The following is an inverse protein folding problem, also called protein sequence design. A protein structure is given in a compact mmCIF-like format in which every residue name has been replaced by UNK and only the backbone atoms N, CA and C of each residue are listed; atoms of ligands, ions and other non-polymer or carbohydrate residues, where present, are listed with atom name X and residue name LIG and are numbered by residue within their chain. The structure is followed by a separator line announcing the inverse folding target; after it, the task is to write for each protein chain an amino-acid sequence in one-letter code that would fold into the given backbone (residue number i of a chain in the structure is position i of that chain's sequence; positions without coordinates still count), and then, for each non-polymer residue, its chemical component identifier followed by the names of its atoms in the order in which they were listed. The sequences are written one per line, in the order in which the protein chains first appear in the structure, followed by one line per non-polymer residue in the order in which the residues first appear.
data_IF_986085887529
#
_entry.id   IF_986085887529
#
_cell.length_a   1.000
_cell.length_b   1.000
_cell.length_c   1.000
_cell.angle_alpha   90.00
_cell.angle_beta   90.00
_cell.angle_gamma   90.00
#
_symmetry.space_group_name_H-M   'P 1'
#
loop_
_entity.id
_entity.type
_entity.pdbx_description
1 polymer ?
#
# COMPACT_ATOMS: atom_id res chain seq x y z
N UNK A 1 1.38 -21.13 -22.27
CA UNK A 1 1.12 -19.56 -21.64
C UNK A 1 -0.01 -19.47 -21.44
N UNK A 2 -0.11 -19.08 -19.66
CA UNK A 2 -1.66 -19.45 -19.22
C UNK A 2 -2.46 -17.92 -20.00
N UNK A 3 -3.95 -18.24 -19.76
CA UNK A 3 -4.51 -17.32 -20.56
C UNK A 3 -4.88 -16.35 -19.19
N UNK A 4 -4.87 -14.97 -20.23
CA UNK A 4 -4.83 -13.57 -19.57
C UNK A 4 -5.89 -13.58 -18.27
N UNK A 5 -5.88 -12.96 -17.33
CA UNK A 5 -7.14 -12.89 -16.13
C UNK A 5 -7.89 -12.32 -17.02
N UNK A 6 -8.86 -12.35 -16.78
CA UNK A 6 -10.12 -11.23 -17.04
C UNK A 6 -11.15 -11.03 -15.88
N UNK A 7 -10.80 -11.55 -14.51
CA UNK A 7 -11.90 -11.20 -13.64
C UNK A 7 -11.38 -10.79 -12.63
N UNK A 8 -11.95 -10.30 -11.46
CA UNK A 8 -11.76 -10.02 -10.57
C UNK A 8 -11.41 -11.43 -9.27
N UNK A 9 -11.93 -12.51 -9.56
CA UNK A 9 -11.74 -13.71 -8.56
C UNK A 9 -10.62 -14.19 -9.34
N UNK A 10 -10.36 -14.11 -10.88
CA UNK A 10 -9.00 -15.00 -11.00
C UNK A 10 -7.91 -14.19 -10.80
N UNK A 11 -8.32 -12.93 -10.57
CA UNK A 11 -6.61 -12.38 -9.77
C UNK A 11 -6.85 -12.49 -8.27
N UNK A 12 -7.73 -12.89 -7.55
CA UNK A 12 -7.55 -12.98 -6.08
C UNK A 12 -7.06 -14.51 -6.47
N UNK A 13 -7.50 -15.63 -7.16
CA UNK A 13 -7.02 -16.88 -6.86
C UNK A 13 -5.40 -16.67 -7.29
N UNK A 14 -4.69 -15.79 -8.28
CA UNK A 14 -3.47 -15.51 -8.59
C UNK A 14 -2.61 -15.36 -7.62
N UNK A 15 -3.03 -14.25 -6.43
CA UNK A 15 -2.37 -13.77 -5.05
C UNK A 15 -2.80 -15.17 -4.87
N UNK A 16 -2.94 -15.45 -4.37
CA UNK A 16 -3.37 -16.58 -3.66
C UNK A 16 -2.16 -18.08 -3.91
N UNK A 17 -2.35 -18.32 -5.21
CA UNK A 17 -1.76 -19.38 -6.06
C UNK A 17 0.15 -18.67 -6.43
N UNK A 18 0.17 -17.25 -5.90
CA UNK A 18 1.89 -17.13 -5.84
C UNK A 18 2.17 -16.70 -4.73
N UNK A 19 1.26 -15.97 -3.83
CA UNK A 19 1.81 -15.69 -2.51
C UNK A 19 2.38 -13.86 -2.57
N UNK A 20 2.55 -13.34 -3.42
CA UNK A 20 3.02 -11.76 -3.39
C UNK A 20 2.92 -11.69 -5.13
N UNK A 21 2.37 -10.44 -5.40
CA UNK A 21 1.68 -10.03 -6.80
C UNK A 21 1.92 -8.58 -6.66
N UNK A 22 3.26 -8.07 -7.47
CA UNK A 22 3.33 -6.95 -8.22
C UNK A 22 2.15 -6.11 -8.98
N UNK A 23 1.61 -4.85 -8.84
CA UNK A 23 0.81 -4.51 -9.58
C UNK A 23 1.24 -3.95 -11.19
N UNK A 24 3.03 -3.64 -11.09
CA UNK A 24 2.98 -2.83 -12.00
C UNK A 24 4.25 -3.51 -12.64
N UNK A 25 4.53 -3.58 -13.97
CA UNK A 25 5.95 -4.47 -14.33
C UNK A 25 7.14 -3.51 -13.70
N UNK A 26 7.79 -4.97 -13.80
CA UNK A 26 9.37 -4.49 -12.67
C UNK A 26 10.33 -5.65 -13.43
N UNK A 27 11.45 -6.00 -13.16
CA UNK A 27 12.83 -6.25 -13.37
C UNK A 27 12.07 -7.81 -13.50
N UNK A 28 10.83 -8.99 -12.70
CA UNK A 28 10.60 -9.87 -12.82
C UNK A 28 9.78 -9.93 -13.99
N UNK A 29 10.01 -10.19 -15.38
CA UNK A 29 9.11 -10.16 -16.50
C UNK A 29 8.17 -11.13 -16.69
N UNK A 30 6.50 -11.22 -17.11
CA UNK A 30 5.46 -11.97 -16.60
C UNK A 30 5.34 -12.36 -14.94
N UNK A 31 6.35 -11.35 -13.80
CA UNK A 31 5.76 -11.39 -12.50
C UNK A 31 4.86 -10.00 -11.78
N UNK A 32 3.50 -9.71 -12.58
CA UNK A 32 2.84 -8.52 -12.13
C UNK A 32 1.49 -8.72 -12.67
N UNK A 33 0.80 -7.74 -12.08
CA UNK A 33 -1.24 -7.76 -12.83
C UNK A 33 -0.75 -7.20 -13.82
N UNK A 34 0.07 -6.21 -14.31
CA UNK A 34 0.32 -5.49 -15.84
C UNK A 34 0.65 -6.45 -16.41
N UNK A 35 1.19 -7.32 -16.52
CA UNK A 35 1.16 -8.11 -17.42
C UNK A 35 0.67 -9.89 -17.72
N UNK A 36 -0.42 -9.85 -16.55
CA UNK A 36 -1.01 -11.35 -16.37
C UNK A 36 -2.21 -11.10 -16.71
N UNK A 37 -2.95 -9.59 -16.64
CA UNK A 37 -4.70 -9.19 -17.02
C UNK A 37 -4.65 -8.66 -18.24
N UNK A 38 -5.80 -9.36 -19.01
CA UNK A 38 -5.98 -8.59 -20.14
C UNK A 38 -5.87 -6.93 -20.50
N UNK A 39 -4.98 -6.74 -21.27
CA UNK A 39 -4.88 -5.03 -21.48
C UNK A 39 -6.04 -4.38 -22.01
N UNK A 40 -6.64 -4.53 -22.43
CA UNK A 40 -8.04 -4.18 -22.60
C UNK A 40 -9.02 -4.17 -21.41
N UNK A 41 -8.56 -4.64 -20.31
CA UNK A 41 -9.46 -4.25 -18.97
C UNK A 41 -9.00 -2.94 -17.87
N UNK A 42 -7.84 -2.43 -18.16
CA UNK A 42 -7.40 -1.23 -17.54
C UNK A 42 -7.90 0.07 -17.63
N UNK A 43 -8.33 0.19 -18.56
CA UNK A 43 -8.92 1.72 -18.99
C UNK A 43 -10.63 1.33 -19.94
N UNK A 44 -11.33 0.48 -19.52
CA UNK A 44 -12.15 -0.27 -20.00
C UNK A 44 -13.21 0.59 -19.62
N UNK A 45 -14.12 1.50 -20.05
CA UNK A 45 -15.32 2.03 -19.83
C UNK A 45 -16.65 1.75 -19.25
N UNK A 46 -16.64 0.06 -19.57
CA UNK A 46 -18.52 -0.76 -19.76
C UNK A 46 -17.71 -1.39 -18.56
N UNK A 47 -16.71 -2.53 -18.19
CA UNK A 47 -16.35 -3.30 -17.51
C UNK A 47 -14.90 -2.87 -16.44
N UNK A 48 -15.50 -3.66 -15.59
CA UNK A 48 -14.56 -2.73 -14.00
C UNK A 48 -13.19 -3.86 -14.58
N UNK A 49 -12.10 -3.58 -13.99
CA UNK A 49 -10.83 -3.26 -14.27
C UNK A 49 -9.63 -3.88 -13.11
N UNK A 50 -8.73 -3.88 -13.15
CA UNK A 50 -7.78 -4.12 -12.19
C UNK A 50 -7.64 -2.48 -11.50
N UNK A 51 -8.17 -1.46 -11.62
CA UNK A 51 -8.29 -0.70 -10.92
C UNK A 51 -9.11 -0.50 -10.03
N UNK A 52 -10.28 -0.93 -10.59
CA UNK A 52 -11.84 -1.57 -9.79
C UNK A 52 -11.69 -2.46 -8.88
N UNK A 53 -11.23 -3.68 -9.15
CA UNK A 53 -11.12 -4.65 -8.26
C UNK A 53 -10.61 -4.56 -7.16
N UNK A 54 -9.33 -3.36 -7.52
CA UNK A 54 -8.57 -3.24 -5.70
C UNK A 54 -8.94 -3.28 -4.68
N UNK A 55 -10.17 -2.40 -4.57
CA UNK A 55 -10.97 -2.39 -3.24
C UNK A 55 -11.85 -3.46 -3.23
N UNK A 56 -12.56 -4.74 -3.85
CA UNK A 56 -13.03 -5.47 -3.46
C UNK A 56 -12.18 -6.40 -2.60
N UNK A 57 -10.77 -6.59 -3.39
CA UNK A 57 -9.95 -7.40 -3.25
C UNK A 57 -9.54 -7.26 -2.05
N UNK A 58 -8.74 -6.17 -1.70
CA UNK A 58 -8.52 -5.68 -0.25
C UNK A 58 -9.51 -6.11 0.94
N UNK A 59 -10.75 -5.67 0.55
CA UNK A 59 -12.03 -5.51 1.37
C UNK A 59 -12.26 -7.23 2.08
N UNK A 60 -11.95 -7.92 0.91
CA UNK A 60 -11.78 -9.70 1.37
C UNK A 60 -11.44 -9.87 2.38
N UNK A 61 -10.13 -9.14 2.95
CA UNK A 61 -9.01 -9.54 3.95
C UNK A 61 -8.14 -10.95 3.74
N UNK A 62 -8.26 -11.39 2.65
CA UNK A 62 -7.42 -12.69 2.11
C UNK A 62 -6.12 -12.06 1.48
N UNK A 63 -5.82 -10.74 1.88
CA UNK A 63 -4.64 -10.37 1.09
C UNK A 63 -4.26 -8.76 1.38
N UNK A 64 -3.16 -8.53 1.86
CA UNK A 64 -2.77 -7.12 2.13
C UNK A 64 -2.57 -6.62 1.05
N UNK A 65 -2.62 -5.36 0.79
CA UNK A 65 -2.36 -4.42 -0.08
C UNK A 65 -1.44 -2.95 0.51
N UNK A 66 -0.40 -2.62 -0.84
CA UNK A 66 0.78 -1.55 0.05
C UNK A 66 1.65 -1.51 -0.81
N UNK A 67 2.55 -0.33 -0.64
CA UNK A 67 3.94 -0.58 -1.42
C UNK A 67 5.03 -1.36 -0.57
N UNK A 68 5.07 -2.40 -0.73
CA UNK A 68 5.70 -3.73 -0.20
C UNK A 68 7.11 -4.00 -1.09
N UNK A 69 6.82 -3.75 -2.43
CA UNK A 69 7.72 -3.96 -3.54
C UNK A 69 8.60 -2.44 -4.01
N UNK A 70 9.94 -2.49 -3.39
CA UNK A 70 10.54 -1.51 -3.70
C UNK A 70 10.07 -0.08 -4.11
N UNK A 71 8.91 0.03 -3.00
CA UNK A 71 8.30 1.38 -2.97
C UNK A 71 7.18 1.11 -4.33
N UNK A 72 7.09 0.19 -5.09
CA UNK A 72 5.93 -0.10 -6.00
C UNK A 72 4.72 -0.87 -4.93
N UNK A 73 3.61 -0.84 -5.40
CA UNK A 73 1.94 -1.28 -5.01
C UNK A 73 2.25 -3.21 -5.16
N UNK A 74 2.17 -3.52 -4.27
CA UNK A 74 2.08 -5.45 -4.37
C UNK A 74 0.81 -5.76 -3.69
N UNK A 75 0.34 -7.21 -4.30
CA UNK A 75 -0.40 -7.63 -3.13
C UNK A 75 0.21 -8.98 -2.32
N UNK A 76 -0.21 -8.90 -1.36
CA UNK A 76 0.29 -10.19 -0.52
C UNK A 76 -0.74 -11.10 0.17
N UNK A 77 -0.25 -11.95 -0.15
CA UNK A 77 -1.68 -13.31 0.58
C UNK A 77 -1.60 -13.07 1.95
N UNK A 78 -2.74 -13.21 2.63
CA UNK A 78 -2.63 -13.22 4.20
C UNK A 78 -1.94 -14.11 5.08
N UNK A 79 -1.30 -15.49 3.80
CA UNK A 79 -0.81 -16.71 5.16
C UNK A 79 0.57 -15.79 4.86
N UNK A 80 1.30 -15.74 4.27
CA UNK A 80 2.66 -14.62 4.48
C UNK A 80 2.54 -13.65 5.18
N UNK A 81 1.67 -13.15 5.41
CA UNK A 81 1.53 -11.84 6.37
C UNK A 81 2.43 -11.95 7.66
N UNK A 82 2.19 -12.88 8.77
CA UNK A 82 3.25 -13.26 9.98
C UNK A 82 4.56 -13.55 9.76
N UNK A 83 4.87 -14.09 8.76
CA UNK A 83 6.22 -14.11 8.66
C UNK A 83 7.17 -12.75 7.64
N UNK A 84 6.44 -12.25 6.77
CA UNK A 84 6.42 -10.83 6.27
C UNK A 84 6.63 -9.71 7.20
N UNK A 85 5.80 -9.90 7.74
CA UNK A 85 6.36 -8.85 9.10
C UNK A 85 7.13 -8.91 9.90
N UNK A 86 7.42 -9.84 10.07
CA UNK A 86 8.82 -10.58 11.03
C UNK A 86 10.05 -9.93 10.76
N UNK A 87 10.35 -10.42 9.40
CA UNK A 87 11.33 -10.12 8.89
C UNK A 87 11.45 -8.40 8.73
N UNK A 88 10.20 -7.90 8.17
CA UNK A 88 10.45 -6.22 7.66
C UNK A 88 10.63 -5.42 8.94
N UNK A 89 10.19 -6.19 10.16
CA UNK A 89 9.66 -5.23 11.06
C UNK A 89 11.72 -5.12 11.54
N UNK A 90 12.25 -6.58 11.41
CA UNK A 90 13.67 -7.00 12.17
C UNK A 90 14.59 -6.04 11.14
N UNK A 91 14.53 -6.15 10.07
CA UNK A 91 15.64 -5.28 9.21
C UNK A 91 15.33 -3.73 9.37
N UNK A 92 13.83 -2.98 8.98
CA UNK A 92 13.48 -1.73 8.96
C UNK A 92 14.03 -1.39 10.50
N UNK A 93 14.74 -0.05 10.72
CA UNK A 93 14.75 0.82 11.60
C UNK A 93 13.59 1.34 12.41
N UNK A 94 13.09 1.54 13.43
CA UNK A 94 12.06 1.97 14.36
C UNK A 94 11.77 2.98 13.48
N UNK A 95 10.45 3.38 13.40
CA UNK A 95 10.05 5.09 13.30
C UNK A 95 10.83 6.00 13.62
N UNK A 96 10.86 7.15 13.14
CA UNK A 96 11.95 8.13 13.57
C UNK A 96 10.82 9.05 14.09
N UNK A 97 11.14 9.39 15.22
CA UNK A 97 10.35 11.06 15.94
C UNK A 97 11.27 11.80 15.66
N UNK A 98 11.53 11.94 15.31
CA UNK A 98 12.89 13.22 14.80
C UNK A 98 11.99 14.20 13.69
N UNK A 99 11.60 15.24 13.92
CA UNK A 99 10.49 16.06 12.85
C UNK A 99 11.74 16.95 12.19
N UNK A 100 10.81 16.72 11.06
CA UNK A 100 11.59 17.94 9.94
C UNK A 100 10.85 18.75 9.38
N UNK A 101 11.37 20.08 8.47
CA UNK A 101 10.77 21.35 8.62
C UNK A 101 9.53 21.49 8.65
N UNK A 102 8.92 20.34 8.09
CA UNK A 102 7.22 20.66 8.13
C UNK A 102 6.55 20.04 9.64
N UNK A 103 7.82 19.45 10.87
CA UNK A 103 6.80 19.20 11.93
C UNK A 103 6.88 17.62 11.90
N UNK A 104 7.00 16.90 10.66
CA UNK A 104 6.38 15.74 10.54
C UNK A 104 7.45 14.76 10.51
N UNK A 105 6.79 13.82 11.26
CA UNK A 105 7.36 12.48 11.95
C UNK A 105 6.86 11.42 11.52
N UNK A 106 7.89 10.16 11.51
CA UNK A 106 7.24 9.00 10.89
C UNK A 106 6.42 8.37 12.10
N UNK A 107 6.69 8.89 13.21
CA UNK A 107 5.87 8.26 14.47
C UNK A 107 4.66 9.13 14.65
N UNK A 108 4.75 10.33 14.61
CA UNK A 108 3.31 11.45 14.63
C UNK A 108 2.35 10.68 13.18
N UNK A 109 2.80 10.70 11.99
CA UNK A 109 1.95 9.87 10.86
C UNK A 109 1.71 8.63 11.67
N UNK A 110 1.83 7.72 11.70
CA UNK A 110 1.70 6.28 12.75
C UNK A 110 1.26 6.77 13.48
N UNK A 111 1.07 7.55 14.65
CA UNK A 111 0.37 7.66 15.88
C UNK A 111 -1.32 7.80 15.70
N UNK A 112 -1.40 8.83 14.47
CA UNK A 112 -2.63 9.29 13.39
C UNK A 112 -3.35 8.44 13.09
N UNK A 113 -2.44 7.38 12.26
CA UNK A 113 -3.34 6.24 11.89
C UNK A 113 -3.55 5.04 13.17
N UNK A 114 -2.84 5.34 13.91
CA UNK A 114 -3.33 4.16 15.12
C UNK A 114 -4.17 4.85 15.76
N UNK A 115 -4.32 5.88 15.76
CA UNK A 115 -5.74 6.67 16.94
C UNK A 115 -6.81 6.67 15.90
N UNK A 116 -7.12 7.02 14.96
CA UNK A 116 -8.08 6.82 14.08
C UNK A 116 -8.35 5.49 13.40
N UNK A 117 -7.94 4.61 13.50
CA UNK A 117 -7.68 3.27 13.08
C UNK A 117 -7.81 3.11 11.26
N UNK A 118 -8.59 3.39 10.61
CA UNK A 118 -8.98 3.71 9.65
C UNK A 118 -8.67 5.24 8.87
N UNK A 119 -8.03 5.69 8.02
CA UNK A 119 -7.72 6.86 7.49
C UNK A 119 -7.67 7.12 6.77
N UNK A 120 -8.31 7.90 5.75
CA UNK A 120 -8.06 8.73 4.50
C UNK A 120 -7.27 9.72 4.19
N UNK A 121 -6.30 9.04 3.03
CA UNK A 121 -5.19 10.02 2.26
C UNK A 121 -5.33 11.77 2.97
N UNK A 122 -6.54 12.54 2.34
CA UNK A 122 -6.83 13.53 2.64
C UNK A 122 -7.24 13.92 4.26
N UNK A 123 -7.59 13.15 4.99
CA UNK A 123 -8.17 13.13 6.58
C UNK A 123 -7.14 13.21 7.16
N UNK A 124 -5.82 12.41 6.98
CA UNK A 124 -4.80 12.52 7.92
C UNK A 124 -4.22 13.52 7.19
N UNK A 125 -3.62 14.11 5.94
CA UNK A 125 -2.96 15.07 5.70
C UNK A 125 -3.90 16.61 6.66
N UNK A 126 -5.72 16.74 6.58
CA UNK A 126 -5.91 17.23 7.36
C UNK A 126 -5.39 17.75 8.82
N UNK A 127 -5.60 15.96 9.84
CA UNK A 127 -5.25 16.29 10.70
C UNK A 127 -3.81 16.81 11.05
N UNK A 128 -2.97 16.43 10.25
CA UNK A 128 -1.51 17.02 10.27
C UNK A 128 -1.20 17.98 10.33
N UNK A 129 -2.33 19.06 9.76
CA UNK A 129 -2.59 21.11 9.47
C UNK A 129 -1.75 20.80 8.12
N UNK A 130 -2.34 20.25 7.55
CA UNK A 130 -1.68 20.33 5.80
C UNK A 130 -3.20 20.15 4.94
N UNK A 131 -3.66 21.16 5.67
CA UNK A 131 -5.25 21.53 4.89
C UNK A 131 -5.24 23.07 3.57
N UNK A 132 -5.80 22.21 2.47
CA UNK A 132 -5.76 23.13 1.36
C UNK A 132 -6.51 24.37 1.97
N UNK A 133 -6.09 25.87 1.68
CA UNK A 133 -7.05 26.56 1.43
C UNK A 133 -8.24 26.17 0.57
N UNK A 134 -9.84 26.34 1.12
CA UNK A 134 -10.61 25.80 0.78
C UNK A 134 -11.18 27.35 -0.57
N UNK A 135 -11.66 27.15 -1.76
CA UNK A 135 -11.28 28.44 -2.37
C UNK A 135 -13.14 28.86 -1.72
N UNK A 136 -13.19 29.41 -0.88
CA UNK A 136 -14.47 29.94 -0.05
C UNK A 136 -14.54 31.32 -1.42
N UNK A 137 -15.57 31.80 -1.50
CA UNK A 137 -16.05 32.86 -1.99
C UNK A 137 -16.88 33.72 -0.87
N UNK A 138 -16.05 34.04 -0.14
CA UNK A 138 -15.72 34.94 0.96
C UNK A 138 -15.15 35.18 2.69
N UNK A 139 -14.58 36.46 2.71
CA UNK A 139 -13.42 36.72 3.56
C UNK A 139 -14.32 36.19 5.05
N UNK A 140 -13.08 35.27 5.46
CA UNK A 140 -13.50 34.57 6.84
C UNK A 140 -12.42 35.45 7.75
N UNK A 141 -12.79 36.26 8.86
CA UNK A 141 -11.40 36.98 9.60
C UNK A 141 -10.97 35.89 10.24
N UNK A 142 -10.69 34.75 10.17
CA UNK A 142 -9.99 33.55 10.93
C UNK A 142 -8.85 33.00 10.29
N UNK A 143 -8.71 33.51 8.83
CA UNK A 143 -7.56 33.65 7.77
C UNK A 143 -6.70 35.34 7.85
N UNK A 144 -7.08 36.04 8.89
CA UNK A 144 -5.89 37.08 9.23
C UNK A 144 -4.72 36.62 10.53
N UNK A 145 -4.90 35.82 10.94
CA UNK A 145 -4.46 35.10 12.03
C UNK A 145 -3.40 34.21 11.65
N UNK A 146 -3.72 33.47 10.74
CA UNK A 146 -2.30 32.49 10.04
C UNK A 146 -1.96 32.92 8.69
N UNK A 147 -1.02 33.15 8.83
CA UNK A 147 0.07 33.46 7.72
C UNK A 147 0.01 32.33 6.89
N UNK A 148 -0.55 32.89 5.62
CA UNK A 148 -0.87 31.95 4.46
C UNK A 148 0.41 31.27 4.28
N UNK A 149 0.56 29.74 4.81
CA UNK A 149 1.43 28.96 4.63
C UNK A 149 1.65 28.88 2.94
N UNK A 150 2.42 29.22 2.03
CA UNK A 150 2.72 29.14 0.81
C UNK A 150 2.00 28.31 0.34
N UNK A 151 1.55 28.35 -0.80
CA UNK A 151 0.73 27.19 -1.30
C UNK A 151 1.69 25.89 -1.89
N UNK A 152 2.88 26.81 -2.25
CA UNK A 152 4.86 25.89 -2.36
C UNK A 152 4.58 24.86 -1.28
N UNK A 153 4.59 25.42 -0.47
CA UNK A 153 5.18 25.10 1.06
C UNK A 153 4.22 24.19 1.22
N UNK A 154 3.00 24.06 1.22
CA UNK A 154 1.35 22.87 1.42
C UNK A 154 2.62 21.72 0.63
N UNK A 155 2.18 22.51 -0.84
CA UNK A 155 2.58 21.05 -1.36
C UNK A 155 3.47 20.54 -1.49
N UNK A 156 4.95 20.71 -0.97
CA UNK A 156 5.83 19.74 -0.50
C UNK A 156 5.57 19.21 0.91
N UNK A 157 4.86 19.83 1.73
CA UNK A 157 4.49 19.04 3.13
C UNK A 157 3.63 17.99 2.58
N UNK A 158 2.99 17.86 1.87
CA UNK A 158 1.81 17.06 1.42
C UNK A 158 2.16 15.71 0.54
N UNK A 159 3.39 16.20 -0.08
CA UNK A 159 4.36 15.10 -1.06
C UNK A 159 5.36 14.34 0.28
N UNK A 160 5.70 15.30 0.83
CA UNK A 160 6.31 14.51 2.45
C UNK A 160 5.45 13.57 3.15
N UNK A 161 4.41 14.00 3.33
CA UNK A 161 2.98 12.99 3.99
C UNK A 161 3.25 11.76 2.91
N UNK A 162 2.97 11.64 1.86
CA UNK A 162 3.38 10.61 0.87
C UNK A 162 4.49 9.48 1.08
N UNK A 163 5.16 9.97 1.06
CA UNK A 163 6.54 9.57 1.44
C UNK A 163 6.43 9.19 2.54
N UNK A 164 6.63 9.37 3.81
CA UNK A 164 6.18 9.01 4.95
C UNK A 164 5.48 7.62 5.02
N UNK A 165 4.21 7.94 4.54
CA UNK A 165 3.32 6.59 4.11
C UNK A 165 3.84 5.56 3.39
N UNK A 166 4.63 6.06 2.14
CA UNK A 166 5.53 4.81 1.63
C UNK A 166 6.32 3.99 2.30
N UNK A 167 6.96 4.72 3.37
CA UNK A 167 7.86 4.10 4.32
C UNK A 167 7.62 3.24 4.88
N UNK A 168 6.81 3.49 5.88
CA UNK A 168 5.56 3.39 7.15
C UNK A 168 5.21 1.46 6.35
N UNK A 169 4.70 2.18 4.79
CA UNK A 169 3.86 0.69 4.13
C UNK A 169 5.27 -0.23 3.58
N UNK A 170 6.17 0.37 3.45
CA UNK A 170 7.67 -0.45 3.02
C UNK A 170 8.41 -1.32 4.58
N UNK A 171 7.95 -1.01 5.44
CA UNK A 171 8.41 -1.19 7.16
C UNK A 171 7.78 -2.31 7.50
N UNK A 172 5.72 -2.13 6.98
CA UNK A 172 4.73 -3.07 7.42
C UNK A 172 4.42 -2.45 8.58
N UNK A 173 4.42 -1.29 8.65
CA UNK A 173 3.96 -0.71 10.22
C UNK A 173 2.06 0.16 9.45
N UNK A 174 2.26 0.04 8.34
CA UNK A 174 0.71 0.75 7.96
C UNK A 174 0.28 -0.48 6.62
N UNK A 175 -0.63 -0.59 6.56
CA UNK A 175 -1.76 -1.38 5.03
C UNK A 175 -2.64 -0.24 4.50
N UNK A 176 -2.77 -0.10 3.14
CA UNK A 176 -4.20 -0.36 2.51
C UNK A 176 -5.14 -0.56 2.55
N UNK A 177 -6.54 -0.55 3.68
CA UNK A 177 -7.33 -1.19 3.60
C UNK A 177 -9.09 -0.97 2.65
N UNK A 178 -8.50 0.43 2.22
CA UNK A 178 -9.55 0.13 0.81
C UNK A 178 -9.25 1.51 -0.15
N UNK A 179 -9.73 2.07 -0.84
CA UNK A 179 -10.52 3.23 -2.03
C UNK A 179 -11.61 3.78 -1.86
N UNK A 180 -11.62 5.13 -1.65
CA UNK A 180 -13.03 5.37 -1.13
C UNK A 180 -13.18 6.67 -2.39
N UNK A 181 -13.85 6.46 -3.05
CA UNK A 181 -14.54 7.49 -4.31
C UNK A 181 -14.98 8.79 -3.61
N UNK A 182 -14.38 10.21 -4.06
CA UNK A 182 -15.64 11.28 -4.33
C UNK A 182 -16.60 11.09 -4.71
N UNK A 183 -17.88 11.57 -4.24
CA UNK A 183 -19.24 10.95 -5.25
C UNK A 183 -19.46 12.19 -5.61
N UNK A 184 -20.08 12.53 -6.33
CA UNK A 184 -20.55 13.76 -7.10
C UNK A 184 -21.98 13.97 -6.68
N UNK A 185 -22.69 14.95 -6.47
CA UNK A 185 -24.02 15.86 -5.89
C UNK A 185 -25.20 14.73 -6.64
N UNK A 186 -24.56 13.88 -7.84
CA UNK A 186 -25.54 12.51 -8.01
C UNK A 186 -25.30 11.46 -7.56
N UNK A 187 -24.49 11.20 -6.74
CA UNK A 187 -23.95 10.06 -6.08
C UNK A 187 -23.06 9.20 -6.74
N UNK A 188 -22.53 9.37 -7.88
CA UNK A 188 -21.63 8.83 -8.91
C UNK A 188 -19.90 8.90 -8.39
N UNK A 189 -19.67 7.86 -7.99
CA UNK A 189 -18.06 8.08 -7.82
C UNK A 189 -17.70 8.89 -9.29
N UNK A 190 -16.58 9.39 -8.75
CA UNK A 190 -15.15 10.58 -9.69
C UNK A 190 -14.39 10.67 -8.83
N UNK A 191 -13.07 11.28 -9.93
CA UNK A 191 -11.99 10.72 -9.79
C UNK A 191 -11.50 9.78 -9.41
N UNK A 192 -9.79 9.92 -9.07
CA UNK A 192 -9.12 9.24 -8.55
C UNK A 192 -9.71 8.64 -7.17
N UNK A 193 -9.54 7.07 -6.97
CA UNK A 193 -9.95 6.80 -5.91
C UNK A 193 -8.80 6.98 -4.30
N UNK A 194 -9.21 7.71 -3.25
CA UNK A 194 -8.43 7.84 -2.31
C UNK A 194 -8.14 6.62 -1.04
N UNK A 195 -6.94 6.36 -0.81
CA UNK A 195 -6.91 5.42 -0.23
C UNK A 195 -7.23 5.44 1.20
N UNK A 196 -7.44 4.86 1.69
CA UNK A 196 -7.65 4.69 3.33
C UNK A 196 -6.78 3.80 3.99
N UNK A 197 -5.88 4.37 5.09
CA UNK A 197 -4.94 3.54 6.03
C UNK A 197 -5.05 2.79 6.97
N UNK A 198 -4.50 1.91 7.59
CA UNK A 198 -4.79 1.28 8.84
C UNK A 198 -3.38 0.38 9.22
N UNK A 199 -3.49 0.37 10.48
CA UNK A 199 -2.23 -0.85 11.07
C UNK A 199 -2.72 -1.91 10.49
N UNK A 200 -1.72 -3.09 10.14
CA UNK A 200 -2.01 -4.34 10.10
C UNK A 200 -2.67 -5.37 11.15
N UNK A 201 -2.20 -4.53 12.36
CA UNK A 201 -2.73 -5.03 13.54
C UNK A 201 -4.54 -5.22 13.41
N UNK A 202 -4.93 -3.55 13.62
CA UNK A 202 -5.96 -3.71 12.94
C UNK A 202 -7.28 -3.92 12.14
N UNK A 203 -6.76 -4.39 10.62
CA UNK A 203 -7.16 -4.96 9.73
C UNK A 203 -7.08 -6.21 9.92
N UNK A 204 -6.32 -7.09 10.43
CA UNK A 204 -5.96 -8.32 10.00
C UNK A 204 -6.26 -9.42 11.62
N UNK A 205 -6.15 -8.55 12.64
CA UNK A 205 -5.85 -9.36 13.94
C UNK A 205 -4.33 -8.82 13.95
N UNK A 206 -4.37 -9.32 15.58
CA UNK A 206 -3.27 -9.67 15.90
C UNK A 206 -2.47 -10.66 15.94
N UNK A 207 -3.70 -11.78 15.49
CA UNK A 207 -2.93 -13.16 15.85
C UNK A 207 -2.77 -13.52 14.46
N UNK A 208 -3.68 -12.89 13.29
CA UNK A 208 -3.48 -12.99 11.86
C UNK A 208 -1.68 -12.48 11.61
N UNK A 209 -1.48 -11.71 12.53
CA UNK A 209 -0.03 -11.38 12.03
C UNK A 209 0.97 -12.12 13.03
N UNK A 210 1.03 -12.41 14.18
CA UNK A 210 1.71 -13.53 14.80
C UNK A 210 2.74 -14.30 14.18
N UNK A 211 3.70 -14.25 14.77
CA UNK A 211 4.74 -15.24 13.46
C UNK A 211 5.20 -16.59 14.66
N UNK A 212 4.22 -16.53 15.48
CA UNK A 212 3.67 -17.85 16.46
C UNK A 212 5.66 -18.52 16.94
N UNK A 213 6.45 -17.15 17.13
CA UNK A 213 7.51 -17.61 17.99
C UNK A 213 9.13 -18.02 16.89
N UNK A 214 8.48 -17.85 15.60
CA UNK A 214 9.43 -17.93 14.64
C UNK A 214 10.40 -16.69 15.15
N UNK A 215 11.75 -17.10 14.54
CA UNK A 215 12.93 -15.83 14.46
C UNK A 215 12.77 -15.01 13.35
N UNK A 216 12.94 -13.82 13.08
CA UNK A 216 13.43 -13.11 11.85
C UNK A 216 13.73 -13.97 10.76
N UNK A 217 15.14 -14.90 10.81
CA UNK A 217 15.52 -15.48 9.96
C UNK A 217 14.89 -16.76 9.70
N UNK A 218 14.32 -17.49 10.12
CA UNK A 218 13.49 -18.95 9.86
C UNK A 218 12.57 -18.20 8.82
N UNK A 219 12.09 -16.90 9.71
CA UNK A 219 10.93 -16.10 8.80
C UNK A 219 11.27 -15.97 7.47
N UNK A 220 12.65 -15.09 7.37
CA UNK A 220 13.19 -14.95 5.90
C UNK A 220 13.76 -16.32 4.94
N UNK A 221 13.92 -16.97 5.77
CA UNK A 221 14.67 -18.26 4.66
C UNK A 221 13.34 -18.91 4.14
N UNK A 222 12.02 -19.33 5.00
CA UNK A 222 10.65 -19.84 4.45
C UNK A 222 9.98 -18.81 3.48
N UNK A 223 10.04 -17.62 3.58
CA UNK A 223 9.77 -16.46 2.55
C UNK A 223 10.61 -16.55 1.35
N UNK A 224 12.23 -16.78 1.39
CA UNK A 224 12.84 -16.65 0.26
C UNK A 224 12.77 -18.47 -0.46
N UNK A 225 12.64 -18.99 0.13
CA UNK A 225 12.29 -20.66 -0.67
C UNK A 225 11.09 -19.85 -1.64
N UNK A 226 9.84 -20.16 -1.30
CA UNK A 226 8.86 -20.17 -1.39
C UNK A 226 8.71 -19.35 -2.69
N UNK A 227 9.42 -17.80 -2.80
CA UNK A 227 9.26 -16.92 -3.36
C UNK A 227 10.50 -17.52 -4.80
N UNK A 228 11.34 -18.11 -4.42
CA UNK A 228 12.72 -18.56 -5.32
C UNK A 228 11.95 -19.52 -6.12
N UNK A 229 11.07 -20.36 -5.61
CA UNK A 229 10.58 -21.24 -6.42
C UNK A 229 8.74 -20.85 -7.29
N UNK A 230 8.39 -20.31 -6.72
CA UNK A 230 7.31 -19.36 -7.61
C UNK A 230 7.96 -18.77 -8.06
N UNK A 231 8.77 -17.59 -8.17
CA UNK A 231 8.96 -16.46 -9.27
C UNK A 231 9.65 -17.39 -10.57
N UNK A 232 10.48 -18.41 -10.25
CA UNK A 232 11.42 -19.26 -10.93
C UNK A 232 10.80 -20.05 -12.16
N UNK A 233 9.20 -20.71 -11.47
CA UNK A 233 8.45 -21.28 -11.94
C UNK A 233 7.53 -20.69 -12.68
N UNK A 234 7.04 -19.18 -12.34
CA UNK A 234 6.41 -18.38 -13.42
C UNK A 234 6.84 -17.91 -14.11
N UNK A 235 8.46 -17.01 -14.56
CA UNK A 235 9.27 -17.21 -15.48
C UNK A 235 9.65 -17.45 -16.55
N UNK A 236 9.85 -19.16 -16.30
CA UNK A 236 10.32 -20.16 -16.94
C UNK A 236 11.99 -20.11 -16.68
N UNK A 237 12.74 -19.29 -15.39
CA UNK A 237 14.20 -19.64 -15.47
C UNK A 237 14.44 -18.89 -14.20
N UNK A 238 15.49 -19.87 -13.73
CA UNK A 238 15.96 -19.67 -12.42
C UNK A 238 16.18 -18.40 -12.02
N UNK A 239 15.98 -18.20 -11.27
CA UNK A 239 16.65 -16.76 -10.36
C UNK A 239 17.59 -17.00 -9.32
N UNK A 240 18.16 -15.89 -9.08
CA UNK A 240 19.54 -16.02 -7.88
C UNK A 240 18.52 -15.36 -6.57
N UNK A 241 18.58 -16.06 -5.59
CA UNK A 241 18.29 -16.12 -4.37
C UNK A 241 17.83 -14.22 -3.71
N UNK A 242 19.62 -14.49 -4.10
CA UNK A 242 20.01 -12.74 -3.50
C UNK A 242 19.27 -11.55 -4.19
N UNK A 243 19.15 -11.65 -5.46
CA UNK A 243 17.89 -11.08 -6.31
C UNK A 243 16.42 -11.12 -5.59
N UNK A 244 16.16 -11.84 -5.35
CA UNK A 244 14.56 -11.72 -4.94
C UNK A 244 14.53 -11.40 -3.93
N UNK A 245 15.57 -11.65 -2.75
CA UNK A 245 16.17 -11.30 -1.26
C UNK A 245 15.87 -9.56 -1.90
N UNK A 246 16.66 -9.32 -2.50
CA UNK A 246 16.63 -7.24 -2.84
C UNK A 246 15.47 -6.73 -3.61
N UNK A 247 14.46 -7.79 -4.01
CA UNK A 247 13.18 -7.02 -4.54
C UNK A 247 12.20 -6.85 -3.75
N UNK A 248 12.19 -8.04 -2.77
CA UNK A 248 11.10 -8.34 -2.01
C UNK A 248 11.63 -7.50 -0.46
N UNK A 249 12.31 -7.20 -0.14
CA UNK A 249 12.90 -6.56 1.30
C UNK A 249 12.89 -7.91 2.51
N UNK A 250 13.41 -8.79 1.92
CA UNK A 250 13.71 -9.88 2.79
C UNK A 250 15.34 -9.99 3.51
#
# INVERSE_FOLDING_TARGET
MSSPITSCSELEARISELGFLPMFRNSLRGFSVEEMVDPRLWFNPDEDGPWEWKGPIIRSQQCAYGKFFGNKACYIDRRFLPDFINVRRAVSRRPSSQTDEFGLSQQSVLSAVTELETVRSDELKKSLGLSRPCRRTAFDPVDLLAAPISASLLSKGRSRVDKLLSDLMMQTRIVISDFEYQKSRTGKPYGWGLACYTTPEAFFGTDAIDSHGKTPDQSAESLLEWLVNVVSSTIGKSVAPARVRGLFGI
#
